data_IF_534424375895
#
_entry.id   IF_534424375895
#
_cell.length_a   1.000
_cell.length_b   1.000
_cell.length_c   1.000
_cell.angle_alpha   90.00
_cell.angle_beta   90.00
_cell.angle_gamma   90.00
#
_symmetry.space_group_name_H-M   'P 1'
#
loop_
_entity.id
_entity.type
_entity.pdbx_description
1 polymer ?
#
# COMPACT_ATOMS: atom_id res chain seq x y z
N UNK A 1 -6.41 -56.06 35.39
CA UNK A 1 -4.63 -56.44 35.80
C UNK A 1 -4.02 -55.45 36.00
N UNK A 2 -3.17 -54.59 37.73
CA UNK A 2 -2.64 -53.69 38.21
C UNK A 2 -1.55 -53.33 37.10
N UNK A 3 -2.22 -51.88 37.43
CA UNK A 3 -0.35 -50.66 37.30
C UNK A 3 0.67 -50.63 36.44
N UNK A 4 0.87 -49.75 35.85
CA UNK A 4 2.44 -48.65 36.87
C UNK A 4 2.43 -47.36 36.00
N UNK A 5 1.68 -46.06 37.12
CA UNK A 5 2.23 -44.86 37.08
C UNK A 5 3.57 -44.64 36.95
N UNK A 6 4.10 -43.67 36.35
CA UNK A 6 5.05 -42.29 36.76
C UNK A 6 4.95 -41.42 36.11
N UNK A 7 5.45 -40.26 36.98
CA UNK A 7 5.11 -38.53 36.03
C UNK A 7 6.27 -37.97 35.49
N UNK A 8 6.43 -37.49 34.87
CA UNK A 8 7.42 -36.01 34.27
C UNK A 8 6.98 -35.31 34.42
N UNK A 9 7.56 -34.13 35.51
CA UNK A 9 7.68 -32.70 34.98
C UNK A 9 8.91 -32.57 34.09
N UNK A 10 8.56 -31.41 33.52
CA UNK A 10 9.41 -30.54 33.03
C UNK A 10 8.85 -29.57 32.86
N UNK A 11 8.86 -28.49 32.92
CA UNK A 11 8.83 -26.82 31.96
C UNK A 11 9.83 -26.57 31.39
N UNK A 12 9.58 -26.59 30.07
CA UNK A 12 10.20 -25.72 29.18
C UNK A 12 9.88 -24.72 28.91
N UNK A 13 11.02 -24.12 28.69
CA UNK A 13 11.12 -22.24 28.55
C UNK A 13 10.37 -21.77 27.11
N UNK A 14 9.23 -21.30 26.60
CA UNK A 14 9.12 -21.29 25.15
C UNK A 14 9.86 -19.96 25.75
N UNK A 15 11.48 -20.21 24.29
CA UNK A 15 12.02 -19.16 23.67
C UNK A 15 11.27 -19.22 22.01
N UNK A 16 10.11 -17.97 22.16
CA UNK A 16 9.49 -17.20 20.88
C UNK A 16 10.62 -16.96 20.29
N UNK A 17 10.98 -17.80 19.22
CA UNK A 17 11.98 -17.28 17.60
C UNK A 17 10.78 -16.39 16.95
N UNK A 18 11.18 -15.23 16.76
CA UNK A 18 10.19 -14.06 16.22
C UNK A 18 10.72 -14.18 14.76
N UNK A 19 10.38 -14.88 13.54
CA UNK A 19 10.74 -14.51 12.42
C UNK A 19 9.72 -13.75 11.92
N UNK A 20 10.12 -12.76 11.67
CA UNK A 20 9.17 -11.37 11.32
C UNK A 20 9.41 -11.33 9.66
N UNK A 21 8.50 -11.34 9.28
CA UNK A 21 8.02 -10.56 8.13
C UNK A 21 9.11 -9.73 6.61
N UNK A 22 9.98 -10.65 6.39
CA UNK A 22 10.89 -9.26 5.49
C UNK A 22 10.23 -9.24 4.59
N UNK A 23 9.72 -9.73 3.69
CA UNK A 23 9.88 -9.52 1.73
C UNK A 23 8.36 -8.67 1.52
N UNK A 24 7.44 -8.43 2.76
CA UNK A 24 6.64 -7.18 2.15
C UNK A 24 7.03 -5.75 2.06
N UNK A 25 8.43 -5.57 2.92
CA UNK A 25 9.10 -4.42 3.25
C UNK A 25 9.76 -3.57 2.49
N UNK A 26 10.13 -4.26 1.07
CA UNK A 26 11.41 -3.36 0.08
C UNK A 26 9.99 -2.69 -0.65
N UNK A 27 8.96 -3.42 -0.74
CA UNK A 27 7.61 -3.14 -2.03
C UNK A 27 7.31 -1.66 -1.76
N UNK A 28 7.21 -1.41 -0.43
CA UNK A 28 6.69 0.50 -0.59
C UNK A 28 7.36 1.20 -0.47
N UNK A 29 8.53 0.94 -0.40
CA UNK A 29 10.10 1.97 -0.25
C UNK A 29 10.01 2.31 -1.66
N UNK A 30 10.13 1.79 -2.61
CA UNK A 30 10.39 2.04 -4.32
C UNK A 30 9.62 2.66 -4.94
N UNK A 31 7.85 2.51 -4.47
CA UNK A 31 6.94 3.14 -4.70
C UNK A 31 6.96 4.94 -4.28
N UNK A 32 7.44 4.75 -3.44
CA UNK A 32 7.40 6.16 -2.47
C UNK A 32 9.24 6.95 -3.44
N UNK A 33 10.38 6.56 -3.57
CA UNK A 33 11.37 6.45 -4.07
C UNK A 33 10.93 7.24 -5.65
N UNK A 34 10.10 6.33 -6.01
CA UNK A 34 9.77 6.91 -7.85
C UNK A 34 8.98 8.19 -7.45
N UNK A 35 8.12 8.73 -6.70
CA UNK A 35 7.67 9.84 -6.28
C UNK A 35 8.00 11.58 -5.90
N UNK A 36 9.78 11.03 -5.24
CA UNK A 36 10.66 11.87 -4.94
C UNK A 36 11.53 12.89 -6.25
N UNK A 37 11.71 11.49 -7.87
CA UNK A 37 12.57 11.65 -9.02
C UNK A 37 11.84 12.73 -9.67
N UNK A 38 10.58 13.22 -9.71
CA UNK A 38 9.11 13.86 -10.39
C UNK A 38 9.09 15.05 -10.49
N UNK A 39 10.00 16.03 -9.31
CA UNK A 39 9.50 17.50 -8.73
C UNK A 39 11.37 18.07 -9.44
N UNK A 40 11.92 17.19 -9.92
CA UNK A 40 13.32 17.58 -10.59
C UNK A 40 13.56 16.78 -11.81
N UNK A 41 13.55 17.92 -13.12
CA UNK A 41 14.10 17.09 -14.64
C UNK A 41 15.52 16.95 -14.68
N UNK A 42 15.60 15.12 -14.69
CA UNK A 42 17.29 14.87 -15.32
C UNK A 42 16.80 14.00 -15.97
N UNK A 43 17.43 13.86 -17.26
CA UNK A 43 17.49 12.96 -18.46
C UNK A 43 17.73 11.53 -17.98
N UNK A 44 17.25 10.87 -18.30
CA UNK A 44 17.48 8.93 -18.60
C UNK A 44 18.93 8.90 -19.03
N UNK A 45 20.17 8.95 -18.37
CA UNK A 45 21.03 7.64 -18.48
C UNK A 45 22.06 7.50 -17.25
N UNK A 46 22.06 6.51 -17.30
CA UNK A 46 23.16 5.46 -16.24
C UNK A 46 22.70 5.14 -14.91
N UNK A 47 22.16 4.27 -14.81
CA UNK A 47 21.76 3.47 -13.65
C UNK A 47 23.30 2.47 -13.57
N UNK A 48 24.21 1.86 -13.47
CA UNK A 48 25.33 1.26 -13.40
C UNK A 48 24.75 0.37 -12.19
N UNK A 49 24.94 -0.49 -12.50
CA UNK A 49 24.76 -1.85 -11.58
C UNK A 49 26.45 -2.04 -11.12
N UNK A 50 26.02 -2.32 -9.48
CA UNK A 50 27.51 -2.84 -8.84
C UNK A 50 26.70 -4.08 -8.90
N UNK A 51 27.81 -5.24 -8.89
CA UNK A 51 27.79 -6.62 -8.74
C UNK A 51 28.44 -7.16 -7.45
N UNK A 52 27.87 -7.61 -6.53
CA UNK A 52 28.22 -8.43 -5.56
C UNK A 52 28.59 -9.59 -6.32
N UNK A 53 30.10 -9.65 -5.16
CA UNK A 53 31.37 -10.56 -6.17
C UNK A 53 30.66 -12.13 -5.54
N UNK A 54 30.80 -13.07 -6.23
CA UNK A 54 30.63 -14.51 -6.06
C UNK A 54 31.83 -14.84 -6.63
N UNK A 55 33.34 -15.88 -6.20
CA UNK A 55 34.32 -16.45 -6.86
C UNK A 55 33.29 -17.51 -7.85
N UNK A 56 34.20 -17.56 -9.08
CA UNK A 56 33.68 -18.77 -9.71
C UNK A 56 35.40 -18.58 -11.08
N UNK A 57 36.20 -19.31 -11.14
CA UNK A 57 37.32 -19.27 -11.91
C UNK A 57 36.69 -19.58 -13.26
N UNK A 58 37.40 -19.04 -14.10
CA UNK A 58 37.64 -19.55 -15.37
C UNK A 58 38.39 -18.71 -16.15
N UNK A 59 39.22 -19.62 -17.08
CA UNK A 59 40.27 -19.25 -17.51
C UNK A 59 40.16 -18.42 -18.59
N UNK A 60 41.01 -17.01 -19.23
CA UNK A 60 40.89 -16.43 -20.70
C UNK A 60 42.49 -16.81 -21.02
N UNK A 61 42.38 -16.92 -22.47
CA UNK A 61 43.67 -16.87 -22.64
C UNK A 61 44.22 -15.43 -23.15
N UNK A 62 45.39 -15.31 -23.37
CA UNK A 62 46.20 -14.10 -24.10
C UNK A 62 45.36 -13.54 -25.44
N UNK A 63 45.70 -11.89 -25.66
CA UNK A 63 45.63 -11.52 -26.89
C UNK A 63 46.28 -9.96 -26.77
N UNK A 64 47.35 -9.92 -27.73
CA UNK A 64 48.68 -8.80 -27.61
C UNK A 64 48.10 -7.38 -27.21
N UNK A 65 48.74 -6.58 -26.61
CA UNK A 65 48.88 -5.06 -26.87
C UNK A 65 49.95 -5.03 -28.11
N UNK A 66 49.89 -4.43 -29.05
CA UNK A 66 50.66 -3.52 -29.85
C UNK A 66 50.79 -2.37 -30.03
N UNK A 67 51.57 -1.06 -29.77
CA UNK A 67 52.04 -0.04 -29.23
C UNK A 67 52.71 1.38 -30.51
N UNK A 68 52.21 2.20 -30.45
CA UNK A 68 53.28 3.41 -31.04
C UNK A 68 53.52 3.33 -32.60
N UNK A 69 53.70 4.59 -33.20
CA UNK A 69 54.11 5.56 -32.58
C UNK A 69 53.21 6.92 -33.37
N UNK A 70 54.55 7.93 -32.70
CA UNK A 70 54.32 9.41 -32.72
C UNK A 70 55.10 9.95 -34.04
N UNK A 71 54.99 11.05 -34.35
CA UNK A 71 55.33 12.52 -34.71
C UNK A 71 54.85 13.39 -35.13
N UNK A 72 55.06 15.25 -35.02
CA UNK A 72 55.81 15.37 -34.81
C UNK A 72 55.78 17.26 -34.64
N UNK A 73 56.37 17.54 -33.77
CA UNK A 73 56.97 19.11 -33.94
C UNK A 73 55.87 20.42 -34.41
N UNK A 74 55.81 21.35 -33.37
CA UNK A 74 56.73 22.39 -33.18
C UNK A 74 56.22 23.96 -32.69
N UNK A 75 57.77 24.53 -31.63
CA UNK A 75 58.12 25.51 -31.03
C UNK A 75 56.97 26.07 -29.83
N UNK A 76 58.08 26.59 -29.21
CA UNK A 76 58.11 27.11 -27.84
C UNK A 76 57.75 28.27 -28.14
N UNK A 77 56.66 29.24 -27.38
CA UNK A 77 56.35 30.32 -27.06
C UNK A 77 55.79 30.90 -25.54
N UNK A 78 57.05 31.42 -24.65
CA UNK A 78 57.28 31.79 -23.08
C UNK A 78 56.40 33.03 -23.40
N UNK A 79 54.90 33.30 -22.50
CA UNK A 79 54.61 34.44 -22.11
C UNK A 79 53.95 34.35 -21.17
N UNK A 80 55.10 34.42 -19.40
CA UNK A 80 54.13 34.58 -18.62
C UNK A 80 52.71 35.52 -18.46
N UNK A 81 51.73 34.97 -18.04
CA UNK A 81 50.12 35.75 -17.72
C UNK A 81 49.91 34.89 -16.51
N UNK A 82 49.82 35.83 -15.23
CA UNK A 82 49.11 35.50 -14.12
C UNK A 82 47.87 35.35 -14.92
N UNK A 83 47.49 33.72 -14.04
CA UNK A 83 46.08 33.60 -14.41
C UNK A 83 45.98 34.34 -12.59
N UNK A 84 44.48 34.76 -12.87
CA UNK A 84 43.83 35.05 -11.50
C UNK A 84 43.88 33.43 -10.71
N UNK A 85 44.38 33.58 -9.30
CA UNK A 85 43.70 32.55 -8.72
C UNK A 85 42.04 32.07 -8.76
N UNK A 86 41.80 30.95 -9.40
CA UNK A 86 40.69 30.50 -8.95
C UNK A 86 40.53 30.27 -7.43
N UNK A 87 39.80 30.78 -7.13
CA UNK A 87 39.20 30.72 -5.54
C UNK A 87 38.23 30.04 -5.93
N UNK A 88 38.35 28.78 -5.46
CA UNK A 88 37.34 27.34 -5.65
C UNK A 88 36.60 27.93 -4.66
N UNK A 89 35.26 28.56 -4.80
CA UNK A 89 34.17 28.39 -4.06
C UNK A 89 33.79 26.95 -3.75
N UNK A 90 34.35 26.38 -2.77
CA UNK A 90 33.46 25.32 -2.41
C UNK A 90 32.32 25.79 -1.39
N UNK A 91 31.00 25.86 -2.52
CA UNK A 91 29.46 26.42 -1.40
C UNK A 91 29.58 24.33 -1.39
N UNK A 92 30.22 24.09 -0.41
CA UNK A 92 29.78 22.84 0.39
C UNK A 92 28.30 23.23 0.66
N UNK A 93 26.88 23.37 -0.42
CA UNK A 93 25.63 23.22 -0.01
C UNK A 93 25.76 21.60 0.61
N UNK A 94 26.31 21.26 1.62
CA UNK A 94 25.54 20.11 2.33
C UNK A 94 23.91 19.71 1.92
N UNK A 95 23.89 19.43 0.85
CA UNK A 95 22.09 18.95 0.52
C UNK A 95 21.33 18.68 1.82
N UNK A 96 20.77 18.90 1.93
CA UNK A 96 19.80 18.99 3.51
C UNK A 96 18.76 18.02 2.50
N UNK A 97 18.94 17.18 3.41
CA UNK A 97 18.11 15.85 2.91
C UNK A 97 16.60 15.87 2.89
N UNK A 98 15.82 15.60 2.07
CA UNK A 98 14.23 15.50 1.90
C UNK A 98 13.68 14.40 2.51
N UNK A 99 12.34 14.29 3.11
CA UNK A 99 12.37 12.99 3.54
C UNK A 99 10.57 12.40 3.06
N UNK A 100 10.35 11.24 2.94
CA UNK A 100 9.13 10.75 2.69
C UNK A 100 8.50 9.79 3.35
N UNK A 101 7.16 9.75 4.08
CA UNK A 101 6.41 9.03 4.43
C UNK A 101 5.84 8.10 4.64
N UNK A 102 5.77 7.10 4.79
CA UNK A 102 4.56 5.92 4.20
C UNK A 102 3.68 5.33 5.57
N UNK A 103 2.83 5.26 5.70
CA UNK A 103 1.61 4.88 6.04
C UNK A 103 1.32 3.55 5.64
N UNK A 104 1.96 1.72 5.75
CA UNK A 104 1.46 0.62 5.64
C UNK A 104 0.66 -0.38 6.69
N UNK A 105 -0.76 -0.23 6.19
CA UNK A 105 -1.63 -0.50 6.85
C UNK A 105 -2.01 -2.10 6.41
N UNK A 106 -1.54 -3.01 6.57
CA UNK A 106 -1.85 -4.22 7.10
C UNK A 106 -2.94 -4.75 7.48
N UNK A 107 -2.95 -6.32 6.98
CA UNK A 107 -3.54 -7.33 7.78
C UNK A 107 -3.79 -7.20 9.16
N UNK A 108 -2.11 -7.72 9.54
CA UNK A 108 -1.82 -7.82 11.16
C UNK A 108 -1.20 -7.02 12.00
N UNK A 109 -0.62 -5.72 10.70
CA UNK A 109 -0.22 -4.68 11.93
C UNK A 109 -0.10 -3.12 10.77
N UNK A 110 0.43 -2.43 11.39
CA UNK A 110 0.04 -1.15 11.20
C UNK A 110 1.54 -0.73 11.30
N UNK A 111 2.20 0.19 10.06
CA UNK A 111 3.65 0.64 10.09
C UNK A 111 3.57 1.91 9.27
N UNK A 112 4.64 2.84 10.08
CA UNK A 112 4.81 4.13 9.74
C UNK A 112 6.36 4.32 9.35
N UNK A 113 6.79 4.99 8.00
CA UNK A 113 8.37 4.71 7.63
C UNK A 113 8.94 5.67 7.45
N UNK A 114 9.99 6.09 7.35
CA UNK A 114 10.19 7.45 6.93
C UNK A 114 11.84 6.76 6.08
N UNK A 115 11.47 7.41 4.91
CA UNK A 115 12.66 7.59 3.87
C UNK A 115 13.57 8.68 3.31
N UNK A 116 14.62 8.50 3.37
CA UNK A 116 15.66 9.45 2.60
C UNK A 116 15.40 9.26 0.93
N UNK A 117 15.15 10.67 0.67
CA UNK A 117 15.32 10.62 -0.89
C UNK A 117 16.70 10.72 -1.62
N UNK A 118 17.40 11.40 -0.87
CA UNK A 118 18.68 11.47 -1.03
C UNK A 118 19.70 10.06 -1.26
N UNK A 119 19.48 9.08 -0.03
CA UNK A 119 19.75 7.62 -0.77
C UNK A 119 18.94 6.60 -0.30
N UNK A 120 17.81 6.88 -0.79
CA UNK A 120 16.97 6.02 -1.05
C UNK A 120 16.64 4.71 -0.11
N UNK A 121 16.95 4.94 1.49
CA UNK A 121 16.59 3.93 2.18
C UNK A 121 15.68 4.67 3.70
N UNK A 122 15.18 3.57 3.83
CA UNK A 122 14.57 3.46 5.24
C UNK A 122 15.22 4.43 6.52
N UNK A 123 14.97 5.24 6.72
CA UNK A 123 16.04 5.94 7.77
C UNK A 123 15.14 5.83 9.52
N UNK A 124 14.48 5.36 9.02
CA UNK A 124 13.39 5.46 10.43
C UNK A 124 12.10 4.30 10.67
N UNK A 125 11.26 3.82 11.36
CA UNK A 125 10.09 2.35 10.82
C UNK A 125 9.90 2.40 12.52
N UNK A 126 8.55 2.40 12.35
CA UNK A 126 8.40 1.71 13.65
C UNK A 126 6.54 0.70 13.14
N UNK A 127 6.49 -0.22 13.75
CA UNK A 127 5.15 -1.20 13.34
C UNK A 127 4.62 -1.22 15.10
N UNK A 128 3.29 -1.59 14.58
CA UNK A 128 2.61 -2.13 15.52
C UNK A 128 1.31 -2.79 15.52
N UNK A 129 1.39 -3.72 15.73
CA UNK A 129 -0.05 -5.36 15.63
C UNK A 129 -1.13 -4.46 16.09
N UNK A 130 -2.58 -5.24 15.50
CA UNK A 130 -3.98 -4.67 15.85
C UNK A 130 -4.46 -5.74 16.05
N UNK A 131 -5.58 -6.27 17.04
CA UNK A 131 -5.93 -7.26 17.39
C UNK A 131 -7.19 -7.57 16.35
N UNK A 132 -6.69 -8.94 16.38
CA UNK A 132 -7.75 -9.82 15.08
C UNK A 132 -8.80 -10.23 16.16
N UNK A 133 -10.20 -9.83 15.00
CA UNK A 133 -11.23 -10.61 15.83
C UNK A 133 -12.13 -11.83 15.03
N UNK A 134 -12.60 -12.29 15.62
CA UNK A 134 -12.92 -13.66 15.02
C UNK A 134 -14.30 -13.92 15.68
N UNK A 135 -15.68 -13.37 15.66
CA UNK A 135 -16.78 -13.66 16.89
C UNK A 135 -17.65 -15.08 16.38
N UNK A 136 -17.46 -15.98 14.85
CA UNK A 136 -17.78 -16.92 14.36
C UNK A 136 -16.68 -17.85 13.77
N UNK A 137 -16.75 -18.92 13.31
CA UNK A 137 -15.63 -19.70 11.93
C UNK A 137 -15.91 -18.79 10.82
N UNK A 138 -15.28 -18.27 10.16
CA UNK A 138 -14.52 -17.72 8.91
C UNK A 138 -15.52 -16.03 9.00
N UNK A 139 -15.25 -15.80 10.20
CA UNK A 139 -15.69 -14.00 10.39
C UNK A 139 -14.40 -13.75 10.95
N UNK A 140 -14.07 -12.50 10.41
CA UNK A 140 -12.67 -11.75 10.85
C UNK A 140 -12.93 -10.16 10.27
N UNK A 141 -12.63 -9.51 11.60
CA UNK A 141 -13.01 -8.43 12.18
C UNK A 141 -11.97 -7.65 12.78
N UNK A 142 -11.80 -6.43 12.11
CA UNK A 142 -10.91 -4.91 12.91
C UNK A 142 -11.53 -4.06 13.52
N UNK A 143 -10.77 -3.96 14.77
CA UNK A 143 -11.69 -2.19 15.56
C UNK A 143 -10.91 -1.00 14.30
N UNK A 144 -11.74 -0.23 13.61
CA UNK A 144 -11.40 0.77 12.78
C UNK A 144 -10.51 1.92 13.42
N UNK A 145 -11.19 2.07 14.70
CA UNK A 145 -10.83 3.04 15.76
C UNK A 145 -8.99 2.70 16.72
N UNK A 146 -8.67 1.26 16.34
CA UNK A 146 -7.67 1.02 16.79
C UNK A 146 -6.73 0.74 15.57
N UNK A 147 -6.73 0.83 14.55
CA UNK A 147 -6.41 0.83 13.21
C UNK A 147 -5.91 2.19 12.87
N UNK A 148 -6.56 3.31 13.57
CA UNK A 148 -6.45 4.92 13.24
C UNK A 148 -5.47 5.12 14.41
N UNK A 149 -5.49 4.89 15.36
CA UNK A 149 -4.95 4.78 17.00
C UNK A 149 -3.74 4.97 16.77
N UNK A 150 -3.68 3.38 16.16
CA UNK A 150 -1.77 2.92 15.93
C UNK A 150 -1.49 3.79 14.75
N UNK A 151 -1.79 3.89 13.73
CA UNK A 151 -1.34 4.87 12.49
C UNK A 151 -1.15 5.96 13.22
N UNK A 152 -1.88 7.04 13.95
CA UNK A 152 -1.43 8.11 15.16
C UNK A 152 -0.48 8.45 15.71
N UNK A 153 -0.35 7.13 16.21
CA UNK A 153 0.86 7.33 17.56
C UNK A 153 1.98 6.77 16.87
N UNK A 154 2.02 5.42 15.58
CA UNK A 154 2.97 5.06 14.53
C UNK A 154 3.90 6.37 13.96
N UNK A 155 2.73 7.08 13.34
CA UNK A 155 3.43 8.38 12.45
C UNK A 155 4.45 8.98 13.69
N UNK A 156 3.60 9.64 15.09
CA UNK A 156 4.47 10.49 15.89
C UNK A 156 5.31 9.57 16.37
N UNK A 157 5.85 8.55 16.63
CA UNK A 157 7.02 7.80 17.07
C UNK A 157 7.91 7.78 16.09
N UNK A 158 7.48 7.63 15.30
CA UNK A 158 9.03 7.43 14.08
C UNK A 158 9.39 8.61 13.80
N UNK A 159 8.79 10.10 13.80
CA UNK A 159 9.35 11.42 13.65
C UNK A 159 9.98 11.46 14.85
N UNK A 160 9.50 11.05 15.92
CA UNK A 160 10.28 11.53 16.95
C UNK A 160 11.53 10.99 16.85
N UNK A 161 11.39 9.80 17.12
CA UNK A 161 13.00 8.42 16.54
C UNK A 161 13.42 9.44 15.57
N UNK A 162 13.20 10.06 14.47
CA UNK A 162 13.97 10.90 13.09
C UNK A 162 14.87 11.99 13.94
N UNK A 163 14.15 12.65 14.71
CA UNK A 163 14.55 13.74 15.27
C UNK A 163 15.52 13.77 16.15
N UNK A 164 15.72 12.83 16.50
CA UNK A 164 16.89 12.32 18.11
C UNK A 164 18.20 11.64 16.77
N UNK A 165 17.51 10.71 15.98
CA UNK A 165 18.47 10.37 15.53
C UNK A 165 19.53 11.08 14.16
N UNK A 166 18.67 11.85 13.32
CA UNK A 166 19.07 12.17 11.93
C UNK A 166 19.20 14.14 12.90
N UNK A 167 20.48 14.38 12.47
CA UNK A 167 21.29 15.86 12.51
C UNK A 167 20.25 16.75 11.95
N UNK A 168 20.22 17.71 12.21
CA UNK A 168 19.45 18.86 12.12
C UNK A 168 17.84 18.57 11.09
N UNK A 169 17.14 17.57 11.54
CA UNK A 169 15.91 16.94 11.18
C UNK A 169 15.12 18.31 11.57
N UNK A 170 14.31 18.35 10.52
CA UNK A 170 12.91 19.44 10.76
C UNK A 170 11.63 18.55 10.16
N UNK A 171 10.72 18.94 10.51
CA UNK A 171 9.60 18.39 10.36
C UNK A 171 9.37 19.23 8.24
N UNK A 172 9.26 20.28 8.18
CA UNK A 172 9.54 20.66 6.81
C UNK A 172 10.08 19.82 5.63
N UNK A 173 11.22 18.91 6.55
CA UNK A 173 11.70 18.62 5.42
C UNK A 173 11.31 17.00 5.10
N UNK A 174 9.99 16.54 5.92
CA UNK A 174 8.85 15.47 5.29
C UNK A 174 8.46 16.28 3.92
N UNK A 175 8.56 15.45 2.61
CA UNK A 175 7.54 16.37 1.36
C UNK A 175 6.71 15.97 1.44
N UNK A 176 5.96 14.71 1.83
CA UNK A 176 4.58 14.01 1.54
C UNK A 176 4.72 12.74 2.30
N UNK A 177 3.36 12.13 2.13
CA UNK A 177 3.67 10.84 2.48
C UNK A 177 2.47 9.86 2.00
N UNK A 178 2.58 8.59 1.85
CA UNK A 178 1.89 7.70 1.16
C UNK A 178 1.33 7.01 1.49
N UNK A 179 0.14 5.99 1.08
CA UNK A 179 -0.75 5.57 2.11
C UNK A 179 -0.42 4.11 1.32
N UNK A 180 -0.50 3.17 1.94
CA UNK A 180 -0.78 1.63 1.30
C UNK A 180 -1.71 0.62 2.47
N UNK A 181 -2.63 0.26 1.96
CA UNK A 181 -3.69 -0.45 2.68
C UNK A 181 -4.08 -1.64 2.38
N UNK A 182 -4.32 -2.45 3.15
CA UNK A 182 -4.93 -4.08 3.10
C UNK A 182 -6.54 -3.52 2.40
N UNK A 183 -6.61 -4.09 1.04
CA UNK A 183 -7.79 -4.10 0.06
C UNK A 183 -9.11 -4.55 0.44
N UNK A 184 -10.24 -3.97 0.07
CA UNK A 184 -11.65 -4.65 0.06
C UNK A 184 -12.24 -4.55 1.76
N UNK A 185 -11.35 -4.18 3.35
CA UNK A 185 -11.94 -4.72 4.01
C UNK A 185 -12.48 -3.15 4.52
N UNK A 186 -13.99 -3.15 4.68
CA UNK A 186 -15.35 -2.14 4.88
C UNK A 186 -15.12 -1.72 5.96
N UNK A 187 -14.80 -0.29 6.22
CA UNK A 187 -15.44 0.30 7.07
C UNK A 187 -16.70 1.24 6.75
N UNK A 188 -17.60 1.67 7.85
CA UNK A 188 -18.66 2.34 7.58
C UNK A 188 -18.26 3.36 9.30
N UNK A 189 -18.44 4.28 9.05
CA UNK A 189 -18.67 5.59 9.96
C UNK A 189 -19.80 6.57 10.18
N UNK A 190 -19.89 7.77 11.25
CA UNK A 190 -21.03 8.35 11.02
C UNK A 190 -19.92 9.56 10.71
N UNK A 191 -20.48 10.21 9.68
CA UNK A 191 -20.03 11.52 9.01
C UNK A 191 -19.58 12.66 10.13
N UNK A 192 -20.21 12.69 10.90
CA UNK A 192 -20.43 14.12 12.13
C UNK A 192 -19.35 13.68 13.00
N UNK A 193 -19.63 12.56 13.66
CA UNK A 193 -18.20 12.10 14.38
C UNK A 193 -17.24 11.50 14.04
N UNK A 194 -16.98 11.17 12.83
CA UNK A 194 -16.10 9.98 12.20
C UNK A 194 -15.68 8.89 13.25
N UNK A 195 -16.72 8.20 13.70
CA UNK A 195 -16.67 6.99 14.66
C UNK A 195 -17.22 6.20 14.09
N UNK A 196 -16.49 4.73 14.23
CA UNK A 196 -16.80 3.58 13.35
C UNK A 196 -18.62 3.18 13.96
N UNK A 197 -19.23 2.86 13.13
CA UNK A 197 -20.86 2.56 13.79
C UNK A 197 -20.58 1.27 13.53
N UNK A 198 -19.76 0.33 13.24
CA UNK A 198 -19.71 -0.92 13.53
C UNK A 198 -17.86 -1.76 13.02
N UNK A 199 -17.82 -3.15 13.67
CA UNK A 199 -16.40 -3.52 13.42
C UNK A 199 -16.27 -3.43 11.75
N UNK A 200 -15.03 -3.12 11.48
CA UNK A 200 -14.55 -3.22 10.11
C UNK A 200 -14.58 -4.92 9.76
N UNK A 201 -15.14 -5.10 8.36
CA UNK A 201 -15.09 -6.54 7.64
C UNK A 201 -14.46 -6.51 6.92
N UNK A 202 -13.38 -7.69 7.07
CA UNK A 202 -11.83 -7.74 6.81
C UNK A 202 -11.88 -8.65 5.46
N UNK A 203 -11.15 -8.50 4.53
CA UNK A 203 -11.21 -9.12 3.05
C UNK A 203 -11.16 -10.46 3.12
N UNK A 204 -10.64 -11.01 3.78
CA UNK A 204 -11.02 -12.89 4.18
C UNK A 204 -11.86 -12.91 4.85
N UNK A 205 -12.89 -12.47 5.13
CA UNK A 205 -14.28 -12.65 6.00
C UNK A 205 -15.07 -13.46 4.80
N UNK A 206 -15.70 -14.53 5.46
CA UNK A 206 -16.31 -15.66 4.42
C UNK A 206 -18.08 -15.09 4.75
N UNK A 207 -18.37 -14.02 5.68
CA UNK A 207 -19.94 -13.90 6.48
C UNK A 207 -20.25 -13.79 5.32
N UNK A 208 -20.13 -13.15 4.43
CA UNK A 208 -21.09 -12.81 3.03
C UNK A 208 -21.77 -13.79 1.76
N UNK A 209 -20.91 -15.20 2.22
CA UNK A 209 -21.08 -16.53 1.21
C UNK A 209 -22.79 -16.61 1.17
N UNK A 210 -24.00 -16.19 1.81
CA UNK A 210 -25.18 -16.32 1.61
C UNK A 210 -25.50 -15.55 0.35
N UNK A 211 -25.06 -14.25 0.78
CA UNK A 211 -25.28 -13.12 0.17
C UNK A 211 -25.11 -13.24 -1.62
N UNK A 212 -23.68 -13.51 -1.72
CA UNK A 212 -22.82 -14.43 -2.56
C UNK A 212 -23.70 -15.00 -3.79
N UNK A 213 -24.30 -16.54 -2.76
CA UNK A 213 -25.08 -17.40 -3.35
C UNK A 213 -26.80 -16.76 -3.66
N UNK A 214 -27.31 -15.65 -2.83
CA UNK A 214 -28.58 -15.08 -3.46
C UNK A 214 -28.49 -13.93 -4.66
N UNK A 215 -27.71 -13.57 -4.70
CA UNK A 215 -27.35 -12.53 -5.27
C UNK A 215 -26.94 -13.23 -7.16
N UNK A 216 -26.17 -14.21 -6.97
CA UNK A 216 -25.32 -14.99 -8.22
C UNK A 216 -26.83 -15.70 -8.55
N UNK A 217 -28.00 -16.44 -7.80
CA UNK A 217 -29.09 -16.95 -8.60
C UNK A 217 -29.98 -16.07 -8.82
N UNK A 218 -30.38 -15.00 -8.15
CA UNK A 218 -31.84 -14.10 -8.18
C UNK A 218 -31.39 -13.08 -9.25
N UNK A 219 -30.33 -12.40 -9.71
CA UNK A 219 -30.03 -11.22 -10.17
C UNK A 219 -28.71 -11.82 -11.32
N UNK A 220 -27.98 -12.67 -10.92
CA UNK A 220 -27.57 -12.82 -12.52
C UNK A 220 -27.35 -14.11 -13.24
N UNK A 221 -28.43 -14.53 -12.95
CA UNK A 221 -28.78 -15.67 -13.70
C UNK A 221 -27.50 -17.03 -13.39
N UNK A 222 -27.27 -17.35 -12.60
CA UNK A 222 -26.18 -18.42 -12.05
C UNK A 222 -24.45 -17.55 -12.04
N UNK A 223 -24.47 -16.75 -13.07
CA UNK A 223 -23.43 -16.36 -13.71
C UNK A 223 -22.41 -15.20 -12.23
N UNK A 224 -21.47 -16.20 -11.78
CA UNK A 224 -20.71 -15.06 -10.96
C UNK A 224 -19.81 -14.27 -11.74
N UNK A 225 -19.84 -14.14 -12.52
CA UNK A 225 -18.90 -13.44 -13.27
C UNK A 225 -19.41 -12.59 -14.32
N UNK A 226 -21.04 -12.24 -14.41
CA UNK A 226 -21.58 -11.73 -14.98
C UNK A 226 -21.05 -10.09 -14.49
N UNK A 227 -20.35 -9.48 -13.88
CA UNK A 227 -19.91 -8.54 -13.33
C UNK A 227 -18.47 -8.18 -13.80
N UNK A 228 -17.98 -8.74 -14.63
CA UNK A 228 -16.40 -8.59 -15.37
C UNK A 228 -16.32 -7.90 -15.92
N UNK A 229 -17.41 -7.49 -17.25
CA UNK A 229 -17.31 -6.72 -17.82
C UNK A 229 -17.18 -5.42 -17.65
N UNK A 230 -17.99 -4.80 -16.07
CA UNK A 230 -17.79 -3.67 -15.69
C UNK A 230 -16.56 -3.53 -14.57
N UNK A 231 -15.90 -4.76 -13.78
CA UNK A 231 -15.76 -4.78 -12.68
C UNK A 231 -14.29 -5.02 -12.61
N UNK A 232 -13.80 -6.17 -13.84
CA UNK A 232 -13.04 -6.75 -13.82
C UNK A 232 -12.78 -7.81 -12.95
N UNK A 233 -13.79 -8.24 -12.34
CA UNK A 233 -13.98 -9.19 -10.81
C UNK A 233 -15.11 -10.41 -11.16
N UNK A 234 -15.15 -11.39 -10.65
CA UNK A 234 -16.43 -12.13 -10.01
C UNK A 234 -17.01 -11.75 -9.10
N UNK A 235 -18.68 -12.08 -8.96
CA UNK A 235 -18.94 -12.28 -7.41
C UNK A 235 -18.55 -13.24 -6.88
N UNK A 236 -17.64 -12.51 -5.53
CA UNK A 236 -16.97 -13.00 -4.43
C UNK A 236 -17.30 -12.75 -2.71
N UNK A 237 -16.79 -13.34 -2.16
CA UNK A 237 -16.75 -12.78 -0.12
C UNK A 237 -16.18 -11.41 0.07
N UNK A 238 -14.97 -11.37 -1.44
CA UNK A 238 -13.33 -10.55 -0.70
C UNK A 238 -14.20 -9.51 -1.12
N UNK A 239 -14.61 -9.07 -2.15
CA UNK A 239 -14.98 -7.52 -2.04
C UNK A 239 -16.23 -6.71 -1.02
N UNK A 240 -15.74 -5.57 -1.19
CA UNK A 240 -16.40 -4.51 -0.30
C UNK A 240 -17.98 -4.43 -0.60
N UNK A 241 -18.61 -4.47 -1.62
CA UNK A 241 -20.25 -4.38 -1.68
C UNK A 241 -20.84 -5.06 -1.24
N UNK A 242 -20.33 -6.55 -0.97
CA UNK A 242 -20.98 -7.53 -0.37
C UNK A 242 -20.87 -7.62 1.10
N UNK A 243 -19.90 -6.65 1.30
CA UNK A 243 -19.71 -6.20 2.96
C UNK A 243 -20.99 -5.59 3.44
N UNK A 244 -21.10 -4.62 2.78
CA UNK A 244 -21.87 -3.39 2.99
C UNK A 244 -23.63 -3.91 2.32
N UNK A 245 -24.01 -4.92 1.84
CA UNK A 245 -25.35 -5.75 1.39
C UNK A 245 -25.02 -6.36 2.99
N UNK A 246 -24.56 -6.92 3.64
CA UNK A 246 -24.38 -7.65 4.54
C UNK A 246 -24.85 -6.72 6.27
N UNK A 247 -24.09 -5.72 6.16
CA UNK A 247 -24.34 -4.58 7.06
C UNK A 247 -25.40 -4.38 7.09
N UNK A 248 -26.36 -3.56 5.63
CA UNK A 248 -27.61 -2.79 6.20
C UNK A 248 -28.54 -4.00 5.72
N UNK A 249 -28.82 -5.54 5.73
CA UNK A 249 -29.31 -6.55 6.23
C UNK A 249 -29.38 -6.89 7.39
N UNK A 250 -28.38 -6.75 8.18
CA UNK A 250 -27.99 -7.20 9.38
C UNK A 250 -28.66 -6.53 10.69
N UNK A 251 -28.52 -4.81 9.71
CA UNK A 251 -28.56 -3.60 11.03
C UNK A 251 -29.41 -2.93 10.33
N UNK A 252 -31.02 -2.41 10.20
CA UNK A 252 -31.78 -1.34 9.10
C UNK A 252 -31.29 -0.26 9.71
N UNK A 253 -31.40 -0.09 10.75
CA UNK A 253 -30.87 1.44 11.26
C UNK A 253 -29.51 2.03 10.44
N UNK A 254 -28.21 0.71 10.32
CA UNK A 254 -27.51 1.72 9.38
C UNK A 254 -27.85 2.21 7.86
N UNK A 255 -28.59 1.72 7.26
CA UNK A 255 -29.19 1.74 6.06
C UNK A 255 -30.27 2.74 6.48
N UNK A 256 -31.08 3.41 7.08
CA UNK A 256 -31.46 5.04 7.19
C UNK A 256 -30.77 5.70 7.31
N UNK A 257 -29.84 5.64 8.01
CA UNK A 257 -28.74 7.05 8.58
C UNK A 257 -27.93 6.56 7.29
N UNK A 258 -27.69 5.35 6.12
CA UNK A 258 -26.68 5.93 5.38
C UNK A 258 -27.71 6.53 4.03
N UNK A 259 -28.90 6.69 3.79
CA UNK A 259 -30.03 7.18 2.95
C UNK A 259 -30.01 8.75 3.34
N UNK A 260 -30.40 9.04 4.52
CA UNK A 260 -30.16 10.46 4.89
C UNK A 260 -28.85 11.35 5.11
N UNK A 261 -27.64 9.78 4.09
CA UNK A 261 -26.29 10.76 3.92
C UNK A 261 -25.43 11.22 5.37
N UNK A 262 -25.86 10.48 6.19
CA UNK A 262 -25.58 10.58 8.08
C UNK A 262 -24.28 9.45 8.10
N UNK A 263 -24.09 8.21 7.09
CA UNK A 263 -22.83 7.71 7.42
C UNK A 263 -21.75 7.93 6.08
N UNK A 264 -20.88 7.53 6.17
CA UNK A 264 -19.80 7.28 5.13
C UNK A 264 -19.24 5.66 4.93
N UNK A 265 -19.09 5.57 3.88
CA UNK A 265 -18.26 4.27 3.65
C UNK A 265 -16.81 4.71 3.18
N UNK A 266 -15.75 3.24 3.48
CA UNK A 266 -14.81 3.26 2.75
C UNK A 266 -13.69 1.99 2.88
N UNK A 267 -13.35 1.75 2.05
CA UNK A 267 -11.56 0.83 2.38
C UNK A 267 -11.32 1.66 3.40
N UNK A 268 -9.82 0.96 3.54
CA UNK A 268 -9.11 1.51 4.90
C UNK A 268 -8.28 2.95 4.02
N UNK A 269 -7.99 2.90 3.23
CA UNK A 269 -7.70 4.30 2.01
C UNK A 269 -8.42 4.97 2.73
N UNK A 270 -9.20 5.12 2.56
CA UNK A 270 -10.22 6.41 2.75
C UNK A 270 -10.50 6.84 4.17
N UNK A 271 -10.78 5.40 4.78
CA UNK A 271 -10.77 5.61 6.36
C UNK A 271 -9.77 6.80 7.09
N UNK A 272 -8.56 6.29 6.77
CA UNK A 272 -6.94 6.91 7.70
C UNK A 272 -6.63 8.08 6.56
N UNK A 273 -7.22 8.67 5.02
CA UNK A 273 -7.24 9.49 4.64
C UNK A 273 -8.35 11.21 5.31
N UNK A 274 -9.48 10.61 5.26
CA UNK A 274 -10.82 11.12 6.67
C UNK A 274 -10.37 11.22 7.62
N UNK A 275 -9.46 10.64 8.50
CA UNK A 275 -8.55 10.96 9.84
C UNK A 275 -7.52 11.72 10.05
N UNK A 276 -6.75 11.29 9.09
CA UNK A 276 -5.36 12.43 8.69
C UNK A 276 -6.07 13.87 8.43
N UNK A 277 -6.97 14.02 7.77
CA UNK A 277 -6.94 15.26 7.01
C UNK A 277 -8.51 16.02 7.93
N UNK A 278 -8.49 15.08 8.99
CA UNK A 278 -9.21 16.16 9.69
C UNK A 278 -11.17 15.75 9.72
N UNK A 279 -11.15 14.82 8.37
CA UNK A 279 -12.93 14.93 7.74
C UNK A 279 -13.04 15.78 6.46
N UNK A 280 -11.90 16.53 6.28
CA UNK A 280 -11.97 17.40 5.11
C UNK A 280 -12.10 16.50 3.59
N UNK A 281 -11.51 15.40 3.83
CA UNK A 281 -11.38 14.76 2.23
C UNK A 281 -11.82 13.37 2.86
N UNK A 282 -12.94 12.82 1.68
CA UNK A 282 -13.05 11.51 1.69
C UNK A 282 -13.36 10.83 0.69
N UNK A 283 -12.28 10.27 0.33
CA UNK A 283 -11.67 9.97 -1.29
C UNK A 283 -10.94 8.63 -1.11
N UNK A 284 -10.80 8.05 -2.20
CA UNK A 284 -10.24 6.61 -2.36
C UNK A 284 -9.41 6.96 -3.32
N UNK A 285 -8.09 6.11 -3.73
CA UNK A 285 -7.89 5.92 -5.45
C UNK A 285 -8.64 4.78 -6.28
N UNK A 286 -8.31 4.81 -7.06
CA UNK A 286 -8.74 3.87 -8.25
C UNK A 286 -8.03 2.62 -7.72
N UNK A 287 -7.04 1.89 -7.09
CA UNK A 287 -6.54 0.76 -6.90
C UNK A 287 -7.54 0.36 -6.07
N UNK A 288 -7.77 0.98 -5.06
CA UNK A 288 -8.90 0.42 -4.04
C UNK A 288 -10.62 0.44 -3.76
N UNK A 289 -10.92 1.91 -4.89
CA UNK A 289 -12.06 1.81 -5.83
C UNK A 289 -12.25 0.34 -5.96
N UNK A 290 -11.61 0.10 -7.46
CA UNK A 290 -12.05 -1.38 -8.43
C UNK A 290 -12.31 -2.53 -7.63
N UNK A 291 -11.27 -2.52 -6.25
CA UNK A 291 -12.44 -3.81 -4.80
C UNK A 291 -12.80 -3.49 -4.58
N UNK A 292 -14.05 -2.73 -4.43
CA UNK A 292 -15.42 -3.10 -4.30
C UNK A 292 -16.56 -3.44 -5.20
N UNK A 293 -16.39 -3.95 -6.30
CA UNK A 293 -17.42 -4.35 -6.84
C UNK A 293 -18.23 -3.28 -7.45
N UNK A 294 -17.86 -1.65 -6.91
CA UNK A 294 -18.95 -0.54 -7.32
C UNK A 294 -18.47 -0.01 -8.28
N UNK A 295 -17.28 -0.10 -8.29
CA UNK A 295 -16.24 0.92 -9.99
C UNK A 295 -16.02 0.19 -10.80
N UNK A 296 -16.53 1.20 -11.95
CA UNK A 296 -16.10 0.83 -13.21
C UNK A 296 -14.90 0.87 -13.96
N UNK A 297 -14.42 -0.32 -13.87
CA UNK A 297 -12.88 -0.27 -14.13
C UNK A 297 -12.30 0.81 -15.50
N UNK A 298 -13.47 0.65 -16.49
CA UNK A 298 -12.82 1.74 -17.41
C UNK A 298 -13.78 3.29 -17.54
N UNK A 299 -13.99 3.37 -16.69
CA UNK A 299 -14.63 5.23 -16.73
C UNK A 299 -13.92 5.77 -15.22
N UNK A 300 -13.71 4.74 -14.53
CA UNK A 300 -13.04 4.87 -13.08
C UNK A 300 -13.77 5.58 -12.30
N UNK A 301 -14.79 5.54 -12.17
CA UNK A 301 -16.46 5.71 -11.65
C UNK A 301 -17.25 4.87 -10.74
N UNK A 302 -18.13 5.37 -9.85
CA UNK A 302 -19.08 4.50 -9.11
C UNK A 302 -19.97 4.51 -10.66
N UNK A 303 -20.49 2.92 -10.57
CA UNK A 303 -21.42 2.70 -12.07
C UNK A 303 -22.54 2.23 -11.14
N UNK A 304 -23.49 3.20 -11.61
CA UNK A 304 -25.08 3.50 -11.22
C UNK A 304 -25.41 1.94 -10.59
N UNK A 305 -25.44 1.30 -11.72
CA UNK A 305 -26.18 -0.63 -12.14
C UNK A 305 -25.40 -0.90 -11.63
N UNK A 306 -24.42 -0.87 -10.65
CA UNK A 306 -23.64 -1.68 -9.87
C UNK A 306 -24.18 -1.03 -8.36
N UNK A 307 -24.49 0.14 -8.08
CA UNK A 307 -24.83 0.82 -7.13
C UNK A 307 -26.11 0.36 -6.65
N UNK A 308 -27.27 -0.03 -7.81
CA UNK A 308 -28.08 -0.17 -7.82
C UNK A 308 -28.64 -2.31 -7.51
N UNK A 309 -27.71 -3.01 -8.41
CA UNK A 309 -27.34 -4.36 -8.11
C UNK A 309 -27.37 -4.38 -6.45
N UNK A 310 -26.70 -3.95 -5.65
CA UNK A 310 -25.63 -4.15 -4.09
C UNK A 310 -26.71 -2.96 -3.63
N UNK A 311 -27.42 -2.38 -3.96
CA UNK A 311 -28.61 -1.26 -3.63
C UNK A 311 -27.93 -0.58 -2.55
N UNK A 312 -26.92 -0.05 -2.82
CA UNK A 312 -25.63 0.84 -2.03
C UNK A 312 -26.06 2.57 -2.73
N UNK A 313 -26.35 3.31 -1.18
CA UNK A 313 -26.79 4.55 -1.39
C UNK A 313 -25.31 5.30 -2.51
N UNK A 314 -25.22 6.00 -3.11
CA UNK A 314 -24.37 6.50 -3.83
C UNK A 314 -23.47 7.78 -2.24
N UNK A 315 -24.17 8.23 -1.80
CA UNK A 315 -24.04 9.38 -0.93
C UNK A 315 -23.07 9.51 0.08
N UNK A 316 -22.80 7.26 0.26
CA UNK A 316 -21.83 7.17 1.18
C UNK A 316 -20.41 6.85 0.69
N UNK A 317 -20.64 7.05 -0.62
CA UNK A 317 -19.39 6.70 -1.07
C UNK A 317 -18.14 7.67 -1.06
N UNK A 318 -16.82 7.52 -1.24
CA UNK A 318 -16.05 8.47 -1.66
C UNK A 318 -15.65 9.04 -2.77
N UNK A 319 -14.94 9.89 -2.98
CA UNK A 319 -14.62 10.32 -4.48
C UNK A 319 -13.95 9.73 -4.42
N UNK A 320 -13.84 8.81 -6.28
CA UNK A 320 -12.41 8.36 -6.77
C UNK A 320 -11.61 9.47 -7.25
N UNK A 321 -10.17 9.41 -6.87
CA UNK A 321 -8.83 9.89 -7.45
C UNK A 321 -7.93 9.20 -7.91
N UNK A 322 -6.45 10.01 -8.23
CA UNK A 322 -5.63 8.84 -9.00
C UNK A 322 -5.33 8.84 -8.25
N UNK A 323 -4.43 7.80 -8.19
CA UNK A 323 -3.14 6.82 -7.00
C UNK A 323 -2.12 7.67 -6.74
N UNK A 324 -1.76 8.47 -7.79
CA UNK A 324 -0.26 9.77 -7.74
C UNK A 324 -0.89 10.93 -8.34
N UNK A 325 -0.59 11.51 -7.21
CA UNK A 325 -0.77 13.01 -6.99
C UNK A 325 -2.56 13.74 -7.11
N UNK A 326 -2.64 12.25 -6.79
CA UNK A 326 -4.44 13.07 -6.65
C UNK A 326 -4.99 13.82 -5.29
N UNK A 327 -5.89 14.09 -5.65
CA UNK A 327 -6.86 15.81 -4.61
C UNK A 327 -6.73 14.42 -3.30
N UNK A 328 -6.00 14.28 -2.30
CA UNK A 328 -6.20 13.46 -1.15
C UNK A 328 -5.99 14.49 -0.36
N UNK A 329 -5.64 15.65 -0.15
CA UNK A 329 -5.50 16.61 0.99
C UNK A 329 -4.28 16.77 1.74
N UNK A 330 -4.12 17.38 2.73
CA UNK A 330 -3.31 17.83 3.48
C UNK A 330 -3.46 17.22 5.10
N UNK A 331 -2.71 17.06 5.56
CA UNK A 331 -2.57 16.34 7.27
C UNK A 331 -3.04 17.65 7.76
N UNK A 332 -4.06 17.80 9.10
CA UNK A 332 -4.64 18.85 9.24
C UNK A 332 -3.74 18.60 10.96
N UNK A 333 -3.77 19.48 11.55
CA UNK A 333 -3.94 19.41 12.78
C UNK A 333 -5.12 18.99 13.50
N UNK A 334 -5.35 18.67 14.75
CA UNK A 334 -6.53 18.05 15.38
C UNK A 334 -7.37 19.35 15.98
N UNK A 335 -6.76 20.01 16.36
CA UNK A 335 -7.42 21.54 16.56
C UNK A 335 -8.50 21.62 15.45
N UNK A 336 -7.51 21.60 14.33
CA UNK A 336 -8.37 22.11 12.65
C UNK A 336 -9.13 21.13 12.44
N UNK A 337 -9.54 20.19 13.40
CA UNK A 337 -10.54 18.85 12.64
C UNK A 337 -11.61 19.10 12.34
N UNK A 338 -12.30 19.08 11.43
CA UNK A 338 -13.71 19.39 11.33
C UNK A 338 -14.57 17.97 11.68
N UNK A 339 -14.18 17.15 12.23
CA UNK A 339 -14.66 15.95 12.71
C UNK A 339 -15.13 15.77 14.39
N UNK A 340 -16.08 15.66 15.04
CA UNK A 340 -16.75 16.20 16.39
C UNK A 340 -15.48 15.80 17.47
N UNK A 341 -15.20 16.73 18.33
CA UNK A 341 -14.43 16.61 19.28
C UNK A 341 -13.23 16.43 18.97
N UNK A 342 -12.69 16.57 17.77
CA UNK A 342 -11.15 17.01 17.49
C UNK A 342 -10.95 15.50 17.07
N UNK A 343 -11.31 14.89 16.74
CA UNK A 343 -11.07 13.04 16.77
C UNK A 343 -10.28 13.19 15.39
N UNK A 344 -9.54 13.97 14.72
CA UNK A 344 -8.80 13.79 13.49
C UNK A 344 -7.76 14.70 13.22
N UNK A 345 -6.85 14.66 12.51
CA UNK A 345 -5.64 15.11 12.29
C UNK A 345 -4.39 14.13 13.26
N UNK A 346 -3.35 15.10 12.51
CA UNK A 346 -1.75 14.49 13.27
C UNK A 346 -1.10 15.54 12.93
N UNK A 347 -0.50 16.75 14.26
CA UNK A 347 -0.02 17.22 14.12
C UNK A 347 1.55 17.58 14.21
N UNK A 348 2.25 16.21 13.82
CA UNK A 348 3.65 15.79 13.64
C UNK A 348 3.60 15.99 12.08
N UNK A 349 2.09 15.85 11.39
CA UNK A 349 2.17 15.96 10.07
C UNK A 349 1.64 17.42 9.38
N UNK A 350 1.15 18.10 10.46
CA UNK A 350 0.17 18.89 10.06
C UNK A 350 0.62 19.99 8.72
N UNK A 351 0.23 20.01 7.40
CA UNK A 351 0.76 21.05 6.65
C UNK A 351 0.98 19.85 5.69
N UNK A 352 1.76 18.27 5.88
CA UNK A 352 2.21 17.54 4.99
C UNK A 352 1.02 17.06 3.83
N UNK A 353 1.08 17.13 2.90
CA UNK A 353 0.38 16.21 1.66
C UNK A 353 0.50 14.99 1.97
N UNK A 354 -0.93 14.44 1.73
CA UNK A 354 -0.84 12.84 1.25
C UNK A 354 -0.83 12.66 -0.60
N UNK A 355 0.20 12.44 -1.13
CA UNK A 355 0.77 12.68 -2.29
C UNK A 355 0.25 11.14 -2.80
N UNK A 356 0.02 9.74 -2.30
CA UNK A 356 -0.14 8.95 -3.00
C UNK A 356 -1.12 8.13 -2.23
N UNK A 357 -1.78 7.02 -2.94
CA UNK A 357 -2.38 6.16 -1.93
C UNK A 357 -2.73 4.72 -3.29
N UNK A 358 -2.06 3.49 -2.89
CA UNK A 358 -1.91 2.19 -3.74
C UNK A 358 -2.67 1.26 -2.71
N UNK A 359 -3.35 0.18 -3.00
CA UNK A 359 -3.58 -1.08 -2.36
C UNK A 359 -2.35 -1.63 -2.37
N UNK A 360 -1.89 -2.55 -1.05
CA UNK A 360 -1.07 -3.05 -0.68
C UNK A 360 -0.19 -3.90 -2.04
N UNK A 361 -1.63 -5.07 -2.34
CA UNK A 361 -0.04 -5.56 -3.46
C UNK A 361 -0.13 -5.18 -4.55
N UNK A 362 -0.67 -3.56 -5.33
CA UNK A 362 -0.77 -2.66 -6.11
C UNK A 362 0.96 -1.76 -5.69
N UNK A 363 0.94 -1.64 -4.41
CA UNK A 363 1.98 -0.55 -3.99
C UNK A 363 3.18 -1.24 -4.18
N UNK A 364 2.94 -2.41 -4.00
CA UNK A 364 3.87 -3.64 -3.61
C UNK A 364 4.23 -4.15 -4.99
N UNK A 365 3.85 -3.90 -6.05
CA UNK A 365 4.17 -4.13 -7.55
C UNK A 365 4.32 -2.81 -7.98
N UNK A 366 4.32 -1.20 -7.88
CA UNK A 366 4.74 -0.23 -8.07
C UNK A 366 6.01 -0.27 -7.68
N UNK A 367 6.03 -0.39 -6.20
CA UNK A 367 7.63 -0.69 -5.78
C UNK A 367 8.42 -1.74 -5.55
N UNK A 368 8.23 -2.68 -7.16
CA UNK A 368 8.92 -3.38 -7.89
C UNK A 368 9.82 -2.72 -9.15
N UNK A 369 9.29 -1.21 -9.11
CA UNK A 369 9.26 -0.50 -10.42
C UNK A 369 8.86 -1.93 -11.96
N UNK A 370 7.86 -2.27 -11.67
CA UNK A 370 7.01 -2.86 -12.70
C UNK A 370 6.16 -2.36 -13.64
N UNK A 371 6.90 -0.79 -14.25
CA UNK A 371 6.22 0.22 -14.63
C UNK A 371 6.03 -0.20 -16.46
N UNK A 372 6.45 -1.41 -16.86
CA UNK A 372 6.59 -2.14 -18.46
C UNK A 372 5.61 -2.98 -18.34
N UNK A 373 4.59 -3.18 -19.72
CA UNK A 373 3.59 -4.29 -19.75
C UNK A 373 4.26 -5.49 -19.80
N UNK A 374 3.88 -6.73 -19.14
CA UNK A 374 4.71 -7.87 -18.93
C UNK A 374 5.24 -8.29 -17.85
N UNK A 375 5.98 -6.78 -17.10
CA UNK A 375 6.80 -7.02 -15.74
C UNK A 375 5.54 -7.83 -14.80
N UNK A 376 5.99 -8.51 -13.90
CA UNK A 376 5.46 -9.21 -13.16
C UNK A 376 5.81 -9.41 -12.01
N UNK A 377 5.20 -8.97 -10.25
CA UNK A 377 5.62 -9.19 -9.40
C UNK A 377 4.58 -10.26 -8.76
N UNK A 378 5.21 -11.20 -7.54
CA UNK A 378 4.37 -12.16 -6.58
C UNK A 378 5.28 -11.44 -5.66
N UNK A 379 4.20 -11.92 -4.55
CA UNK A 379 4.40 -11.43 -3.19
C UNK A 379 4.01 -12.69 -2.53
N UNK A 380 4.90 -13.13 -1.53
CA UNK A 380 4.75 -14.10 -0.74
C UNK A 380 4.39 -14.05 0.84
N UNK A 381 3.70 -14.31 1.54
CA UNK A 381 2.55 -14.12 2.70
C UNK A 381 2.23 -15.32 2.73
N UNK A 382 0.89 -15.17 4.10
CA UNK A 382 0.05 -16.09 4.51
C UNK A 382 -0.40 -16.82 3.37
N UNK A 383 -1.15 -15.95 1.97
CA UNK A 383 -1.17 -16.26 0.60
C UNK A 383 -0.21 -15.48 -0.12
N UNK A 384 -0.35 -16.05 -1.48
CA UNK A 384 0.41 -15.48 -2.85
C UNK A 384 -0.57 -14.77 -3.68
N UNK A 385 -0.27 -13.34 -3.99
CA UNK A 385 -0.66 -12.71 -4.45
C UNK A 385 0.21 -12.35 -5.74
N UNK A 386 0.40 -12.71 -7.34
CA UNK A 386 0.61 -12.49 -8.57
C UNK A 386 0.29 -11.10 -8.99
N UNK A 387 0.69 -9.84 -9.43
CA UNK A 387 0.38 -8.72 -10.63
C UNK A 387 0.95 -8.93 -11.68
N UNK A 388 0.78 -8.88 -12.62
CA UNK A 388 1.07 -8.36 -14.36
C UNK A 388 0.48 -7.17 -14.50
N UNK A 389 1.44 -6.17 -15.00
CA UNK A 389 1.09 -5.01 -15.45
C UNK A 389 0.32 -5.17 -17.27
N UNK A 390 -0.94 -4.64 -17.57
CA UNK A 390 -1.23 -4.84 -19.08
C UNK A 390 -0.92 -3.65 -19.74
N UNK A 391 -0.82 -2.51 -19.24
CA UNK A 391 -0.40 -1.48 -19.83
C UNK A 391 -1.98 -0.67 -19.62
N UNK A 392 -2.07 0.65 -20.65
CA UNK A 392 -3.22 1.44 -20.59
C UNK A 392 -4.71 0.80 -21.01
N UNK A 393 -4.80 -0.47 -21.09
CA UNK A 393 -6.29 -1.01 -21.54
C UNK A 393 -6.51 -2.09 -21.32
N UNK A 394 -7.53 -2.55 -20.21
CA UNK A 394 -7.76 -3.34 -19.38
C UNK A 394 -8.24 -4.78 -19.95
N UNK A 395 -7.27 -5.95 -19.62
CA UNK A 395 -7.53 -7.38 -20.10
C UNK A 395 -8.32 -8.19 -19.20
N UNK A 396 -9.54 -8.24 -19.73
CA UNK A 396 -10.60 -9.59 -19.14
C UNK A 396 -10.04 -10.66 -19.55
N UNK A 397 -9.87 -11.28 -18.35
CA UNK A 397 -9.25 -12.78 -17.80
C UNK A 397 -10.16 -13.48 -18.35
N UNK A 398 -10.51 -14.68 -18.90
CA UNK A 398 -10.76 -16.01 -19.30
C UNK A 398 -10.30 -17.03 -18.58
N UNK A 399 -9.76 -16.95 -17.25
CA UNK A 399 -9.10 -18.12 -16.24
C UNK A 399 -9.24 -17.74 -15.20
N UNK A 400 -10.11 -16.50 -14.73
CA UNK A 400 -10.71 -16.69 -13.70
C UNK A 400 -9.24 -15.58 -12.71
N UNK A 401 -8.42 -14.71 -12.93
CA UNK A 401 -7.37 -13.71 -13.18
C UNK A 401 -8.43 -12.58 -12.71
N UNK A 402 -8.40 -11.59 -11.74
CA UNK A 402 -8.94 -10.63 -11.59
C UNK A 402 -8.12 -9.42 -12.61
N UNK A 403 -8.69 -8.96 -13.12
CA UNK A 403 -8.58 -7.34 -14.04
C UNK A 403 -8.85 -5.80 -13.18
N UNK A 404 -7.71 -5.10 -13.18
CA UNK A 404 -7.91 -4.62 -11.95
C UNK A 404 -6.76 -3.14 -12.58
N UNK A 405 -7.52 -2.02 -12.11
CA UNK A 405 -6.21 -0.80 -12.31
C UNK A 405 -5.67 -0.91 -11.55
N UNK A 406 -3.77 -0.91 -12.09
CA UNK A 406 -2.86 -1.01 -11.41
C UNK A 406 -2.45 0.40 -10.62
N UNK A 407 -2.38 1.48 -11.43
CA UNK A 407 -2.31 2.29 -10.88
C UNK A 407 -2.61 3.79 -11.71
N UNK A 408 -3.19 4.67 -11.23
CA UNK A 408 -3.29 6.29 -12.04
C UNK A 408 -2.64 7.56 -11.68
N UNK A 409 -2.32 7.95 -12.28
CA UNK A 409 -0.81 8.98 -11.94
C UNK A 409 -2.41 10.37 -12.92
N UNK A 410 -2.39 11.66 -11.97
CA UNK A 410 -3.29 12.47 -12.36
C UNK A 410 -3.00 13.11 -13.76
N UNK A 411 -4.21 13.48 -14.52
CA UNK A 411 -4.32 13.91 -15.58
C UNK A 411 -3.77 12.95 -16.74
N UNK A 412 -3.03 11.59 -16.33
CA UNK A 412 -2.47 10.74 -17.30
C UNK A 412 -3.86 9.04 -16.98
N UNK A 413 -3.61 8.10 -18.42
CA UNK A 413 -4.49 7.37 -18.19
C UNK A 413 -3.85 6.05 -17.37
N UNK A 414 -4.86 5.75 -16.78
CA UNK A 414 -4.80 4.33 -15.65
C UNK A 414 -3.58 3.39 -16.75
N UNK A 415 -2.90 2.67 -15.95
CA UNK A 415 -2.69 1.71 -16.06
C UNK A 415 -3.09 0.67 -14.85
N UNK A 416 -3.29 -0.71 -15.82
CA UNK A 416 -3.93 -1.76 -15.57
C UNK A 416 -3.16 -3.12 -15.48
N UNK A 417 -3.66 -3.95 -14.25
CA UNK A 417 -3.00 -5.25 -14.13
C UNK A 417 -3.89 -6.70 -14.13
N UNK A 418 -3.16 -7.44 -14.82
CA UNK A 418 -3.96 -8.97 -14.33
C UNK A 418 -3.31 -9.38 -13.27
N UNK A 419 -4.58 -10.17 -11.59
CA UNK A 419 -4.00 -10.32 -10.58
C UNK A 419 -4.61 -11.46 -10.43
N UNK A 420 -3.77 -12.33 -10.21
CA UNK A 420 -3.90 -13.94 -9.17
C UNK A 420 -3.47 -13.89 -8.06
N UNK A 421 -4.27 -15.29 -7.38
CA UNK A 421 -4.54 -15.36 -5.72
C UNK A 421 -4.24 -16.40 -5.39
N UNK A 422 -3.22 -17.06 -5.11
CA UNK A 422 -2.89 -18.25 -4.19
C UNK A 422 -3.16 -18.13 -2.64
N UNK A 423 -4.62 -18.41 -2.08
CA UNK A 423 -5.13 -18.27 -0.59
C UNK A 423 -4.40 -19.25 0.49
N UNK A 424 -3.15 -19.88 -0.26
CA UNK A 424 -2.42 -20.39 0.66
C UNK A 424 -1.06 -21.00 0.55
N UNK A 425 -0.26 -20.27 0.93
CA UNK A 425 1.39 -20.08 0.36
C UNK A 425 2.01 -20.64 1.61
N UNK A 426 2.19 -19.36 2.48
CA UNK A 426 3.15 -19.24 3.44
C UNK A 426 2.50 -20.05 4.59
N UNK A 427 1.35 -19.79 4.82
CA UNK A 427 0.58 -20.74 5.94
C UNK A 427 0.38 -22.12 5.95
N UNK A 428 0.93 -22.49 4.15
CA UNK A 428 1.12 -24.36 3.97
C UNK A 428 2.04 -24.64 4.89
N UNK A 429 3.11 -23.69 4.74
CA UNK A 429 4.69 -24.39 5.50
C UNK A 429 4.37 -24.03 6.72
N UNK A 430 3.72 -23.17 7.52
CA UNK A 430 3.41 -22.98 8.97
C UNK A 430 2.35 -23.73 9.21
N UNK A 431 1.92 -24.08 8.55
CA UNK A 431 0.74 -25.36 9.13
C UNK A 431 1.12 -27.19 8.88
N UNK A 432 2.59 -26.68 7.96
CA UNK A 432 3.02 -28.64 8.07
C UNK A 432 4.30 -28.26 9.69
N UNK A 433 4.85 -27.31 9.44
CA UNK A 433 5.64 -27.42 10.73
C UNK A 433 4.93 -27.37 12.27
N UNK A 434 3.41 -26.37 12.24
CA UNK A 434 3.13 -26.56 13.30
C UNK A 434 2.23 -27.96 13.62
N UNK A 435 1.82 -28.76 12.61
CA UNK A 435 0.77 -29.65 12.62
C UNK A 435 1.10 -31.06 12.69
N UNK A 436 2.80 -31.06 11.33
CA UNK A 436 3.69 -31.92 11.54
C UNK A 436 4.36 -32.32 11.78
N UNK A 437 4.86 -31.32 12.83
CA UNK A 437 6.46 -31.20 13.08
C UNK A 437 7.44 -31.41 12.22
N UNK A 438 7.17 -30.97 11.04
CA UNK A 438 8.38 -30.68 9.80
C UNK A 438 8.74 -29.31 10.00
N UNK A 439 9.98 -29.69 11.04
CA UNK A 439 10.58 -27.92 11.08
C UNK A 439 12.38 -28.01 11.51
#
# INVERSE_FOLDING_TARGET
>A
RFEKKMPISNKIIHRKHHHHHHHHFISIVIAIIMLSRITHRVPAATAAWIPTSTTTTTTIPHFHKTSFPSSHHHRHHNHNKLFPKQQSFHTTSSLHDSYIGALDQGTSSTRFLLLSTTTNTIVASTQKEHKQYYPHPGWVEHSASEIWSNAHSLITTTLSQASESIKDFELSDVKCIGITNQRETTVLWDRSTGEPVCPAIVWNCARTADIVSSITSTKLDGNKNALQSKTGLPLSTYFSATKLVWLFQNNPELREKAEKGELMFGTIDSWLVYKLTGGRRHVTDVTNAARTLLCNIESLDWDEELLDLFDVPRGILPCIEASIDGDFGVVSKEEESEIEGGKGGCDALAGVRVAAILGDQHAATFGQACFTPGEVKVTFGTGSFLLMNTGTTPKLSKHGLLTTPFYQRKNEKAVYALEGAVAVAGSLVQWLRDNLELG
#
